data_IF_419756348595
#
_entry.id   IF_419756348595
#
_cell.length_a   1.000
_cell.length_b   1.000
_cell.length_c   1.000
_cell.angle_alpha   90.00
_cell.angle_beta   90.00
_cell.angle_gamma   90.00
#
_symmetry.space_group_name_H-M   'P 1'
#
loop_
_entity.id
_entity.type
_entity.pdbx_description
1 polymer ?
#
# COMPACT_ATOMS: atom_id res chain seq x y z
N UNK A 1 24.27 -6.49 -19.39
CA UNK A 1 23.96 -6.58 -19.54
C UNK A 1 23.31 -6.49 -19.32
N UNK A 2 23.04 -6.08 -18.95
CA UNK A 2 22.38 -5.85 -18.50
C UNK A 2 21.98 -5.85 -17.58
N UNK A 3 21.68 -5.76 -17.91
CA UNK A 3 20.85 -5.65 -17.43
C UNK A 3 20.30 -5.41 -16.77
N UNK A 4 20.27 -5.02 -17.24
CA UNK A 4 19.62 -4.85 -16.96
C UNK A 4 19.11 -5.03 -16.69
N UNK A 5 18.81 -5.14 -16.53
CA UNK A 5 17.98 -5.19 -15.90
C UNK A 5 17.89 -4.12 -15.19
N UNK A 6 18.40 -3.86 -15.15
CA UNK A 6 17.83 -3.32 -14.62
C UNK A 6 16.92 -2.37 -14.70
N UNK A 7 17.15 -2.29 -15.20
CA UNK A 7 16.54 -1.53 -15.33
C UNK A 7 15.10 -2.17 -15.48
N UNK A 8 14.43 -2.81 -15.01
CA UNK A 8 12.90 -2.58 -15.32
C UNK A 8 12.75 -1.84 -14.12
N UNK A 9 13.00 -0.39 -13.39
CA UNK A 9 12.73 0.06 -12.38
C UNK A 9 11.27 -0.06 -12.37
N UNK A 10 10.25 -0.26 -12.92
CA UNK A 10 9.23 0.06 -13.45
C UNK A 10 7.95 -1.20 -12.84
N UNK A 11 9.02 -2.41 -12.61
CA UNK A 11 8.40 -3.81 -12.77
C UNK A 11 7.97 -3.68 -11.11
N UNK A 12 6.85 -3.83 -10.69
CA UNK A 12 6.56 -3.86 -9.08
C UNK A 12 6.38 -5.59 -9.15
N UNK A 13 7.35 -6.06 -7.39
CA UNK A 13 6.83 -7.69 -7.26
C UNK A 13 5.67 -7.85 -6.38
N UNK A 14 4.52 -8.19 -7.30
CA UNK A 14 2.94 -8.39 -6.95
C UNK A 14 3.22 -9.58 -5.71
N UNK A 15 4.16 -10.11 -5.40
CA UNK A 15 4.18 -10.40 -4.51
C UNK A 15 4.75 -10.17 -3.04
N UNK A 16 5.53 -8.65 -3.29
CA UNK A 16 5.75 -8.03 -1.71
C UNK A 16 4.34 -7.40 -1.34
N UNK A 17 3.61 -6.90 -2.70
CA UNK A 17 2.57 -5.80 -2.63
C UNK A 17 1.35 -6.46 -1.61
N UNK A 18 1.28 -8.23 -2.42
CA UNK A 18 0.33 -9.07 -0.99
C UNK A 18 0.68 -8.67 -0.14
N UNK A 19 2.16 -9.28 0.53
CA UNK A 19 2.51 -9.10 2.01
C UNK A 19 2.08 -7.57 2.37
N UNK A 20 1.90 -6.77 1.56
CA UNK A 20 1.97 -5.73 2.35
C UNK A 20 0.24 -5.22 2.63
N UNK A 21 -0.44 -5.78 1.55
CA UNK A 21 -1.81 -5.38 1.86
C UNK A 21 -2.07 -6.08 2.99
N UNK A 22 -2.09 -7.93 2.92
CA UNK A 22 -1.96 -8.51 4.39
C UNK A 22 -1.48 -7.61 5.56
N UNK A 23 -0.73 -7.11 5.90
CA UNK A 23 -0.04 -6.62 6.66
C UNK A 23 -0.98 -5.55 7.54
N UNK A 24 -0.82 -5.02 5.93
CA UNK A 24 -1.95 -3.52 6.44
C UNK A 24 -3.19 -3.58 7.21
N UNK A 25 -3.96 -4.88 5.96
CA UNK A 25 -5.55 -5.41 6.31
C UNK A 25 -5.47 -5.89 7.67
N UNK A 26 -4.69 -6.64 8.50
CA UNK A 26 -3.96 -7.17 10.07
C UNK A 26 -4.26 -5.46 11.05
N UNK A 27 -3.59 -5.01 10.76
CA UNK A 27 -2.87 -4.36 11.49
C UNK A 27 -4.21 -3.15 11.60
N UNK A 28 -4.96 -2.63 9.95
CA UNK A 28 -6.17 -2.11 10.32
C UNK A 28 -7.29 -2.72 10.78
N UNK A 29 -7.30 -4.45 11.17
CA UNK A 29 -8.44 -4.42 11.50
C UNK A 29 -8.78 -4.49 13.18
N UNK A 30 -7.21 -4.62 13.63
CA UNK A 30 -7.30 -3.70 15.51
C UNK A 30 -7.83 -2.54 15.53
N UNK A 31 -7.76 -1.97 14.58
CA UNK A 31 -8.01 -0.46 14.64
C UNK A 31 -9.85 -0.18 14.63
N UNK A 32 -10.17 -0.57 16.30
CA UNK A 32 -11.80 -0.30 16.37
C UNK A 32 -12.73 0.49 15.79
N UNK A 33 -11.80 2.06 16.15
CA UNK A 33 -12.69 3.24 15.61
C UNK A 33 -11.84 3.74 14.52
N UNK A 34 -11.64 4.29 13.55
CA UNK A 34 -10.69 4.63 13.15
C UNK A 34 -11.57 6.43 12.65
N UNK A 35 -10.45 7.08 12.37
CA UNK A 35 -11.09 8.54 11.99
C UNK A 35 -11.20 8.83 10.07
N UNK A 36 -11.99 9.41 10.15
CA UNK A 36 -12.60 9.60 8.38
C UNK A 36 -11.12 9.15 7.58
N UNK A 37 -9.53 9.65 8.03
CA UNK A 37 -8.96 9.57 7.22
C UNK A 37 -8.34 8.01 7.47
N UNK A 38 -7.76 7.34 8.40
CA UNK A 38 -8.19 5.62 9.06
C UNK A 38 -9.27 5.06 7.79
N UNK A 39 -10.13 5.68 7.69
CA UNK A 39 -11.47 5.07 7.19
C UNK A 39 -11.23 4.76 5.20
N UNK A 40 -10.63 6.38 5.34
CA UNK A 40 -10.44 6.46 4.05
C UNK A 40 -8.73 5.09 3.31
N UNK A 41 -7.93 4.89 4.26
CA UNK A 41 -7.13 4.19 4.26
C UNK A 41 -7.27 2.34 3.71
N UNK A 42 -8.57 2.38 4.50
CA UNK A 42 -9.21 0.91 4.69
C UNK A 42 -9.33 0.91 3.41
N UNK A 43 -10.19 2.11 2.80
CA UNK A 43 -10.88 1.53 1.22
C UNK A 43 -10.23 1.47 0.03
N UNK A 44 -8.68 2.51 0.49
CA UNK A 44 -7.93 2.44 -0.55
C UNK A 44 -7.04 0.74 -0.87
N UNK A 45 -6.75 0.50 0.50
CA UNK A 45 -6.00 -1.05 0.85
C UNK A 45 -7.26 -1.81 0.29
N UNK A 46 -8.60 -1.47 0.01
CA UNK A 46 -9.29 -2.81 -0.04
C UNK A 46 -9.45 -2.82 -1.54
N UNK A 47 -9.32 -1.26 -2.38
CA UNK A 47 -9.02 -0.98 -3.61
C UNK A 47 -8.17 -1.96 -4.00
N UNK A 48 -6.86 -1.78 -3.63
CA UNK A 48 -5.91 -2.61 -3.89
C UNK A 48 -5.97 -3.72 -3.99
N UNK A 49 -6.15 -4.42 -2.81
CA UNK A 49 -6.55 -5.79 -2.87
C UNK A 49 -7.47 -6.05 -3.94
N UNK A 50 -8.50 -5.96 -4.24
CA UNK A 50 -9.25 -6.23 -5.14
C UNK A 50 -8.39 -5.95 -6.55
N UNK A 51 -7.74 -4.89 -7.28
CA UNK A 51 -6.79 -5.70 -8.38
C UNK A 51 -6.02 -6.08 -8.26
N UNK A 52 -5.36 -6.55 -6.83
CA UNK A 52 -4.40 -8.41 -6.81
C UNK A 52 -4.95 -9.40 -7.13
N UNK A 53 -6.51 -9.78 -6.95
CA UNK A 53 -7.28 -10.40 -7.33
C UNK A 53 -7.59 -10.80 -8.31
N UNK A 54 -7.81 -9.69 -9.03
CA UNK A 54 -8.01 -9.50 -10.48
C UNK A 54 -7.20 -10.67 -11.43
N UNK A 55 -8.06 -11.06 -12.30
CA UNK A 55 -7.67 -12.04 -13.34
C UNK A 55 -6.30 -11.00 -14.11
N UNK A 56 -6.71 -10.31 -14.50
CA UNK A 56 -5.35 -9.46 -14.95
C UNK A 56 -5.10 -8.27 -14.11
N UNK A 57 -3.85 -8.77 -13.97
CA UNK A 57 -3.05 -7.81 -12.81
C UNK A 57 -2.51 -6.79 -13.73
N UNK A 58 -2.35 -5.17 -14.05
CA UNK A 58 -1.66 -3.99 -14.66
C UNK A 58 -0.74 -3.60 -14.07
N UNK A 59 0.68 -3.78 -13.96
CA UNK A 59 1.44 -2.96 -13.33
C UNK A 59 1.21 -1.47 -12.66
N UNK A 60 0.74 -0.98 -13.79
CA UNK A 60 -0.08 0.85 -13.34
C UNK A 60 -1.08 0.76 -12.64
N UNK A 61 -1.80 -0.17 -12.73
CA UNK A 61 -2.89 0.10 -11.67
C UNK A 61 -2.46 -0.58 -10.21
N UNK A 62 -1.72 -1.43 -10.01
CA UNK A 62 -0.90 -1.92 -8.80
C UNK A 62 -0.21 -0.35 -8.22
N UNK A 63 0.72 0.14 -8.96
CA UNK A 63 1.54 1.21 -9.05
C UNK A 63 0.10 2.26 -8.37
N UNK A 64 -0.58 2.75 -9.06
CA UNK A 64 -1.71 3.94 -8.61
C UNK A 64 -2.50 3.50 -7.78
N UNK A 65 -2.86 2.11 -6.98
CA UNK A 65 -2.91 1.58 -5.85
C UNK A 65 -1.76 1.82 -4.35
N UNK A 66 -1.33 1.82 -5.22
CA UNK A 66 0.02 1.97 -3.91
C UNK A 66 0.40 3.75 -3.64
N UNK A 67 0.11 4.25 -4.82
CA UNK A 67 0.25 5.82 -4.61
C UNK A 67 -1.07 6.01 -3.70
N UNK A 68 -1.84 5.83 -4.11
CA UNK A 68 -3.30 6.02 -3.30
C UNK A 68 -3.50 5.52 -1.63
N UNK A 69 -2.96 4.63 -1.76
CA UNK A 69 -2.58 3.68 -0.13
C UNK A 69 -1.52 4.56 0.15
N UNK A 70 -0.74 4.90 -0.07
CA UNK A 70 0.43 5.85 0.59
C UNK A 70 0.14 7.55 1.09
N UNK A 71 -0.40 7.87 -0.36
CA UNK A 71 -1.11 9.20 -0.01
C UNK A 71 -2.12 9.01 1.21
N UNK A 72 -2.86 8.32 1.36
CA UNK A 72 -4.19 8.52 2.32
C UNK A 72 -3.45 8.23 4.06
N UNK A 73 -2.46 6.87 3.78
CA UNK A 73 -1.41 6.81 4.80
C UNK A 73 -0.86 8.18 5.47
N UNK A 74 0.20 8.91 4.52
CA UNK A 74 0.79 10.13 5.01
C UNK A 74 -0.35 11.34 5.57
N UNK A 75 -1.95 11.32 4.71
CA UNK A 75 -2.78 12.54 5.47
C UNK A 75 -3.04 12.37 6.52
N UNK A 76 -3.35 10.83 6.85
CA UNK A 76 -3.85 10.66 8.17
C UNK A 76 -2.82 9.91 9.26
N UNK A 77 -1.49 10.52 8.90
CA UNK A 77 -0.62 10.01 9.57
C UNK A 77 -0.58 10.36 11.06
N UNK A 78 -0.97 11.42 11.55
CA UNK A 78 -1.12 11.60 13.03
C UNK A 78 -2.18 10.90 13.73
N UNK A 79 -3.58 11.03 13.09
CA UNK A 79 -4.42 10.23 13.43
C UNK A 79 -4.74 8.90 13.37
N UNK A 80 -3.84 7.99 12.55
CA UNK A 80 -3.44 6.78 12.17
C UNK A 80 -2.27 5.97 13.56
N UNK A 81 -1.74 7.11 13.99
CA UNK A 81 -0.53 6.47 15.06
C UNK A 81 -1.70 6.81 16.14
N UNK A 82 -2.54 7.90 16.58
CA UNK A 82 -3.50 7.55 17.43
C UNK A 82 -4.08 6.91 17.92
N UNK A 83 -4.65 5.53 16.46
CA UNK A 83 -5.58 5.25 16.88
C UNK A 83 -4.90 3.68 16.66
N UNK A 84 -3.30 3.68 16.70
CA UNK A 84 -2.76 2.52 17.15
C UNK A 84 -2.28 1.62 15.57
N UNK A 85 -2.10 2.37 14.70
CA UNK A 85 -1.80 2.09 13.25
C UNK A 85 -0.26 2.60 13.38
N UNK A 86 0.61 1.76 12.78
CA UNK A 86 2.18 2.30 12.74
C UNK A 86 2.24 2.69 10.70
N UNK A 87 1.69 3.84 10.66
CA UNK A 87 1.31 4.23 9.11
C UNK A 87 2.94 4.18 8.45
N UNK A 88 4.15 4.70 9.33
CA UNK A 88 5.14 5.10 8.87
C UNK A 88 5.86 4.27 8.23
N UNK A 89 6.15 3.09 8.47
CA UNK A 89 6.51 1.83 8.14
C UNK A 89 5.64 1.25 6.94
N UNK A 90 4.30 1.95 6.52
CA UNK A 90 3.83 1.29 5.49
C UNK A 90 4.20 2.14 4.55
N UNK A 91 4.55 3.42 5.07
CA UNK A 91 4.70 4.57 3.98
C UNK A 91 6.25 4.23 3.32
N UNK A 92 7.19 3.83 4.31
CA UNK A 92 8.64 3.32 3.97
C UNK A 92 8.79 2.29 2.98
N UNK A 93 7.64 1.35 3.49
CA UNK A 93 7.78 -0.03 2.50
C UNK A 93 6.95 0.33 1.36
N UNK A 94 5.69 0.91 1.13
CA UNK A 94 5.39 1.29 -0.18
C UNK A 94 6.37 2.19 -1.30
N UNK A 95 7.21 2.77 -0.61
CA UNK A 95 8.19 3.63 -1.60
C UNK A 95 9.07 2.86 -1.49
N UNK A 96 9.88 1.59 -1.06
CA UNK A 96 10.71 0.85 -1.43
C UNK A 96 10.20 0.73 -2.76
N UNK A 97 8.93 -0.76 -2.53
CA UNK A 97 8.16 -1.15 -3.41
C UNK A 97 7.99 -0.13 -4.73
N UNK A 98 7.73 0.94 -4.50
CA UNK A 98 7.71 1.48 -5.63
C UNK A 98 9.18 2.30 -6.29
N UNK A 99 9.72 2.08 -5.99
CA UNK A 99 11.47 2.86 -6.21
C UNK A 99 11.69 3.91 -6.04
N UNK A 100 10.61 4.71 -4.68
CA UNK A 100 11.27 5.86 -4.42
C UNK A 100 12.31 6.15 -3.38
#
# INVERSE_FOLDING_TARGET
MSKDSKQVPQEINFEEVSKLVHALERDLARVRKGSSDVQLLRDEVETLKNVLKSPVRRHHWVREGLHAVRKAAENGLEKALADGLKAGQYIAEIGRILGM
#
